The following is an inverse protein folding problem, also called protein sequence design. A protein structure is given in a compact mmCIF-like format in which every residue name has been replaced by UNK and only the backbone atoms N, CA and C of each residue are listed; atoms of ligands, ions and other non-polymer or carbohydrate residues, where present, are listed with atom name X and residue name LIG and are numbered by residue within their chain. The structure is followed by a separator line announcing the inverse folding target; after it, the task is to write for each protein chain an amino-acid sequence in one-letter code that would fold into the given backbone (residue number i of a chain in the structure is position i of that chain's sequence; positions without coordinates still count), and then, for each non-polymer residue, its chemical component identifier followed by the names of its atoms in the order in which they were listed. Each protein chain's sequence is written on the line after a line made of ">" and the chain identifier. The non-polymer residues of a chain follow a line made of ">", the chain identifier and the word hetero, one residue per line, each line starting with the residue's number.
data_IF_686791464693
#
_entry.id   IF_686791464693
#
_cell.length_a   1.000
_cell.length_b   1.000
_cell.length_c   1.000
_cell.angle_alpha   90.00
_cell.angle_beta   90.00
_cell.angle_gamma   90.00
#
_symmetry.space_group_name_H-M   'P 1'
#
loop_
_entity.id
_entity.type
_entity.pdbx_description
1 polymer ?
#
# COMPACT_ATOMS: atom_id res chain seq x y z
N UNK A 1 21.11 9.14 -5.02
CA UNK A 1 21.80 8.02 -5.42
C UNK A 1 22.43 7.55 -4.59
N UNK A 2 21.66 6.39 -3.32
CA UNK A 2 22.19 6.39 -2.33
C UNK A 2 21.85 4.96 -2.10
N UNK A 3 20.75 3.67 -3.02
CA UNK A 3 20.15 3.10 -2.45
C UNK A 3 21.18 1.73 -2.06
N UNK A 4 20.85 1.07 -0.76
CA UNK A 4 22.20 0.02 -0.33
C UNK A 4 23.41 0.26 -0.46
N UNK A 5 23.56 1.59 -0.61
CA UNK A 5 24.67 1.67 0.43
C UNK A 5 26.15 2.05 -1.01
N UNK A 6 25.72 2.23 -2.43
CA UNK A 6 25.76 2.80 -3.30
C UNK A 6 25.84 1.79 -4.24
N UNK A 7 25.55 0.58 -3.83
CA UNK A 7 25.59 -0.82 -4.20
C UNK A 7 24.59 -0.55 -6.41
N UNK A 8 23.32 0.21 -5.84
CA UNK A 8 22.62 0.77 -7.20
C UNK A 8 23.81 1.83 -8.33
N UNK A 9 24.60 2.55 -7.49
CA UNK A 9 25.93 3.68 -8.54
C UNK A 9 26.42 2.28 -8.86
N UNK A 10 26.88 1.51 -8.29
CA UNK A 10 28.13 0.01 -9.38
C UNK A 10 26.98 -0.17 -10.31
N UNK A 11 25.87 -0.89 -10.08
CA UNK A 11 25.13 -1.27 -11.59
C UNK A 11 25.29 -0.35 -12.44
N UNK A 12 24.88 0.51 -12.05
CA UNK A 12 24.95 1.90 -13.00
C UNK A 12 26.38 1.82 -13.65
N UNK A 13 27.18 2.12 -12.91
CA UNK A 13 28.52 2.62 -13.37
C UNK A 13 29.25 1.68 -14.15
N UNK A 14 29.19 0.13 -13.98
CA UNK A 14 29.52 -1.20 -14.60
C UNK A 14 28.75 -1.56 -15.98
N UNK A 15 27.39 -2.03 -15.03
CA UNK A 15 26.40 -3.02 -16.30
C UNK A 15 25.33 -1.84 -16.81
N UNK A 16 25.85 -0.74 -16.74
CA UNK A 16 24.63 0.02 -17.46
C UNK A 16 23.38 0.08 -17.09
N UNK A 17 23.58 -0.24 -16.00
CA UNK A 17 21.74 -0.17 -15.31
C UNK A 17 21.17 0.94 -15.17
N UNK A 18 19.56 0.83 -15.50
CA UNK A 18 18.71 2.00 -15.27
C UNK A 18 18.15 1.85 -14.58
N UNK A 19 18.21 3.75 -13.47
CA UNK A 19 17.30 2.86 -12.55
C UNK A 19 15.64 3.69 -12.64
N UNK A 20 14.21 2.73 -12.54
CA UNK A 20 13.23 3.03 -12.60
C UNK A 20 12.25 3.13 -11.22
N UNK A 21 11.56 4.04 -11.17
CA UNK A 21 10.53 3.32 -10.40
C UNK A 21 9.64 2.26 -9.72
N UNK A 22 10.08 2.08 -8.55
CA UNK A 22 10.28 0.27 -8.46
C UNK A 22 8.65 0.18 -8.46
N UNK A 23 7.59 0.60 -8.15
CA UNK A 23 6.08 0.82 -8.06
C UNK A 23 5.94 -0.19 -9.93
N UNK A 24 6.54 0.79 -10.29
CA UNK A 24 5.99 0.70 -11.73
C UNK A 24 6.50 -0.24 -12.85
N UNK A 25 7.57 -0.85 -12.19
CA UNK A 25 8.60 -2.28 -12.11
C UNK A 25 7.42 -3.44 -12.04
N UNK A 26 7.48 -3.03 -10.83
CA UNK A 26 6.75 -4.32 -10.43
C UNK A 26 5.52 -4.58 -10.65
N UNK A 27 4.25 -3.31 -11.15
CA UNK A 27 2.95 -3.59 -11.51
C UNK A 27 3.20 -3.91 -13.09
N UNK A 28 4.35 -3.54 -14.08
CA UNK A 28 4.45 -4.54 -15.05
C UNK A 28 4.60 -5.91 -14.98
N UNK A 29 5.34 -6.29 -14.06
CA UNK A 29 5.85 -7.17 -13.95
C UNK A 29 5.00 -8.73 -13.71
N UNK A 30 3.79 -7.65 -12.73
CA UNK A 30 2.25 -8.42 -11.86
C UNK A 30 0.90 -8.56 -12.97
N UNK A 31 1.42 -7.92 -14.36
CA UNK A 31 0.07 -7.28 -14.74
C UNK A 31 -0.89 -6.56 -14.08
N UNK A 32 -0.53 -5.70 -13.12
CA UNK A 32 -1.35 -4.62 -12.36
C UNK A 32 -2.50 -3.80 -13.08
N UNK A 33 -1.76 -3.67 -13.90
CA UNK A 33 -2.67 -2.54 -15.12
C UNK A 33 -3.41 -2.74 -16.13
N UNK A 34 -2.87 -4.40 -16.82
CA UNK A 34 -4.26 -5.08 -16.84
C UNK A 34 -5.24 -5.75 -15.81
N UNK A 35 -5.03 -6.11 -15.19
CA UNK A 35 -6.56 -6.80 -13.95
C UNK A 35 -6.58 -5.41 -13.47
N UNK A 36 -6.35 -4.38 -13.59
CA UNK A 36 -7.58 -3.10 -13.60
C UNK A 36 -8.71 -2.64 -14.82
N UNK A 37 -8.02 -2.71 -15.85
CA UNK A 37 -8.57 -3.29 -17.27
C UNK A 37 -9.46 -3.65 -17.26
N UNK A 38 -9.18 -5.38 -16.26
CA UNK A 38 -9.82 -6.45 -16.79
C UNK A 38 -11.36 -6.13 -15.87
N UNK A 39 -11.81 -4.84 -15.00
CA UNK A 39 -12.68 -4.70 -14.21
C UNK A 39 -13.21 -4.39 -13.08
N UNK A 40 -12.05 -4.76 -12.45
CA UNK A 40 -12.10 -4.53 -10.86
C UNK A 40 -13.08 -3.72 -10.29
N UNK A 41 -13.44 -4.03 -9.48
CA UNK A 41 -14.70 -2.79 -8.79
C UNK A 41 -14.22 -2.50 -7.12
N UNK A 42 -13.13 -2.70 -7.41
CA UNK A 42 -12.12 -2.24 -5.89
C UNK A 42 -10.84 -2.43 -5.62
N UNK A 43 -10.14 -2.11 -5.48
CA UNK A 43 -8.60 -1.85 -4.92
C UNK A 43 -8.46 -2.15 -3.49
N UNK A 44 -8.11 -3.19 -3.16
CA UNK A 44 -7.26 -3.37 -1.65
C UNK A 44 -5.92 -3.29 -1.63
N UNK A 45 -5.24 -2.03 -1.15
CA UNK A 45 -3.76 -2.27 -0.42
C UNK A 45 -3.31 -2.47 0.65
N UNK A 46 -2.22 -2.93 0.99
CA UNK A 46 -1.56 -2.59 2.34
C UNK A 46 -0.41 -2.57 2.66
N UNK A 47 -0.02 -2.08 3.70
CA UNK A 47 1.15 -2.20 4.43
C UNK A 47 1.73 -2.13 5.57
N UNK A 48 2.78 -1.74 6.60
CA UNK A 48 3.00 -2.45 7.62
C UNK A 48 2.69 -0.98 8.71
N UNK A 49 2.77 0.16 8.14
CA UNK A 49 2.84 1.57 8.56
C UNK A 49 2.47 2.94 7.95
N UNK A 50 1.02 2.77 7.38
CA UNK A 50 0.55 4.05 6.75
C UNK A 50 0.85 5.41 7.72
N UNK A 51 1.87 6.11 7.17
CA UNK A 51 2.32 7.16 7.37
C UNK A 51 2.84 8.29 6.85
N UNK A 52 2.54 9.45 7.24
CA UNK A 52 3.05 10.15 6.40
C UNK A 52 4.19 10.48 5.16
N UNK A 53 4.80 9.37 5.02
CA UNK A 53 6.31 8.82 4.20
C UNK A 53 5.69 7.80 3.41
N UNK A 54 4.34 6.94 3.81
CA UNK A 54 3.95 6.55 2.74
C UNK A 54 3.14 7.23 1.57
N UNK A 55 2.69 8.59 2.04
CA UNK A 55 1.93 9.81 1.37
C UNK A 55 2.69 10.54 0.49
N UNK A 56 4.40 10.45 0.57
CA UNK A 56 5.10 10.95 -0.24
C UNK A 56 5.55 10.01 -1.12
N UNK A 57 4.74 9.55 -1.86
CA UNK A 57 4.62 8.12 -3.10
C UNK A 57 4.95 6.84 -3.00
N UNK A 58 4.81 6.14 -1.92
CA UNK A 58 5.25 4.84 -2.27
C UNK A 58 4.05 4.02 -2.68
N UNK A 59 4.36 2.73 -2.71
CA UNK A 59 3.02 1.65 -3.18
C UNK A 59 1.50 2.13 -3.25
N UNK A 60 1.35 2.04 -1.95
CA UNK A 60 0.07 2.17 -2.04
C UNK A 60 -0.83 3.50 -2.49
N UNK A 61 0.10 4.77 -2.32
CA UNK A 61 -0.38 5.63 -2.83
C UNK A 61 -0.29 5.42 -5.04
N UNK A 62 0.76 4.94 -5.39
CA UNK A 62 0.73 5.16 -6.46
C UNK A 62 0.00 3.88 -7.26
N UNK A 63 -0.34 2.88 -6.23
CA UNK A 63 -1.50 1.68 -7.03
C UNK A 63 -2.92 2.62 -6.56
N UNK A 64 -3.27 3.48 -5.52
CA UNK A 64 -4.61 3.89 -5.51
C UNK A 64 -4.82 4.73 -6.61
N UNK A 65 -3.99 6.11 -7.00
CA UNK A 65 -4.10 6.17 -8.03
C UNK A 65 -4.32 6.52 -9.49
N UNK A 66 -3.32 5.05 -9.55
CA UNK A 66 -3.59 4.34 -11.05
C UNK A 66 -4.86 3.94 -10.97
N UNK A 67 -5.43 3.33 -9.92
CA UNK A 67 -7.49 2.48 -9.98
C UNK A 67 -7.67 3.88 -10.06
N UNK A 68 -7.85 5.09 -9.16
CA UNK A 68 -8.27 6.28 -9.15
C UNK A 68 -8.61 6.96 -10.51
N UNK A 69 -7.72 6.47 -11.76
CA UNK A 69 -7.41 7.23 -13.28
C UNK A 69 -8.45 6.36 -13.91
N UNK A 70 -9.10 5.24 -13.64
CA UNK A 70 -10.20 4.14 -13.85
C UNK A 70 -11.48 3.78 -12.91
N UNK A 71 -11.71 4.68 -12.74
CA UNK A 71 -13.06 5.03 -11.37
C UNK A 71 -12.77 4.11 -10.35
N UNK A 72 -12.32 3.23 -9.70
CA UNK A 72 -11.79 1.74 -9.51
C UNK A 72 -11.38 2.85 -7.99
N UNK A 73 -12.32 2.76 -7.31
CA UNK A 73 -11.82 2.95 -5.47
C UNK A 73 -10.62 2.30 -4.59
N UNK A 74 -10.40 2.55 -3.65
CA UNK A 74 -9.05 2.08 -3.26
C UNK A 74 -9.13 2.54 -1.81
N UNK A 75 -8.88 1.13 -0.95
CA UNK A 75 -8.97 1.07 0.21
C UNK A 75 -8.15 0.44 0.75
N UNK A 76 -7.62 0.95 2.04
CA UNK A 76 -6.93 0.34 2.69
C UNK A 76 -6.08 -0.50 4.19
N UNK A 77 -5.82 -1.55 4.47
CA UNK A 77 -5.07 -2.28 5.51
C UNK A 77 -4.01 -2.05 5.43
N UNK A 78 -3.99 -1.22 6.77
CA UNK A 78 -2.59 -0.73 7.77
C UNK A 78 -2.09 -1.90 8.83
N UNK A 79 -0.68 -1.46 9.19
CA UNK A 79 -0.61 -2.53 10.33
C UNK A 79 -0.44 -0.89 11.54
N UNK A 80 -0.16 -0.24 11.34
CA UNK A 80 -0.55 1.02 12.07
C UNK A 80 -1.30 2.37 10.91
N UNK A 81 -2.42 3.18 11.13
CA UNK A 81 -2.65 4.13 10.57
C UNK A 81 -2.04 5.41 11.17
N UNK A 82 -1.20 6.05 10.79
CA UNK A 82 -0.37 7.16 11.38
C UNK A 82 -0.76 8.49 10.51
N UNK A 83 -1.84 8.24 9.52
CA UNK A 83 -2.43 9.85 8.79
C UNK A 83 -3.96 10.34 9.39
N UNK A 84 -4.57 11.41 8.87
CA UNK A 84 -5.70 11.68 9.37
C UNK A 84 -6.13 11.61 8.19
N UNK A 85 -7.70 11.92 8.15
CA UNK A 85 -8.37 11.52 6.98
C UNK A 85 -8.13 12.08 5.77
N UNK A 86 -8.10 13.53 5.79
CA UNK A 86 -7.80 14.35 4.70
C UNK A 86 -6.66 14.50 3.94
N UNK A 87 -5.46 13.30 4.46
CA UNK A 87 -4.58 13.01 4.05
C UNK A 87 -4.29 11.36 3.40
N UNK A 88 -5.65 11.27 3.67
CA UNK A 88 -6.32 9.45 2.97
C UNK A 88 -6.50 10.25 1.70
N UNK A 89 -7.69 11.23 1.75
CA UNK A 89 -7.90 11.53 0.52
C UNK A 89 -7.15 12.07 -0.44
N UNK A 90 -6.36 12.68 -0.40
CA UNK A 90 -5.22 13.62 -0.91
C UNK A 90 -4.25 12.09 -1.73
N UNK A 91 -4.31 11.10 -0.61
CA UNK A 91 -3.55 9.50 -1.72
C UNK A 91 -4.63 9.10 -2.57
N UNK A 92 -6.00 9.31 -2.60
CA UNK A 92 -7.25 8.90 -3.48
C UNK A 92 -7.45 7.24 -2.75
N UNK A 93 -7.19 7.01 -1.64
CA UNK A 93 -7.82 5.98 -0.55
C UNK A 93 -9.01 6.35 0.40
N UNK A 94 -9.97 5.88 0.01
CA UNK A 94 -11.29 6.27 0.50
C UNK A 94 -11.75 5.45 1.89
N UNK A 95 -10.89 4.56 2.46
CA UNK A 95 -11.21 4.11 4.11
C UNK A 95 -10.16 3.60 4.09
N UNK A 96 -9.72 3.52 5.46
CA UNK A 96 -8.67 2.72 5.65
C UNK A 96 -9.13 1.60 7.41
N UNK A 97 -8.81 0.55 7.35
CA UNK A 97 -8.29 0.00 8.80
C UNK A 97 -6.74 -0.06 9.30
N UNK A 98 -6.78 -0.34 10.42
CA UNK A 98 -5.53 -0.74 11.49
C UNK A 98 -5.63 -1.39 12.09
N UNK A 99 -4.63 -2.40 11.85
CA UNK A 99 -4.60 -3.64 12.80
C UNK A 99 -4.23 -3.05 13.82
N UNK A 100 -3.20 -2.63 14.90
CA UNK A 100 -3.26 -1.79 15.81
C UNK A 100 -4.41 -1.41 16.93
N UNK A 101 -5.51 -0.93 15.70
CA UNK A 101 -6.79 -0.70 16.52
C UNK A 101 -7.91 -2.09 16.36
N UNK A 102 -7.98 -2.73 15.70
CA UNK A 102 -8.61 -4.22 16.02
C UNK A 102 -7.66 -5.21 16.83
N UNK A 103 -7.23 -4.56 17.20
CA UNK A 103 -6.06 -6.01 18.20
C UNK A 103 -7.02 -6.31 19.28
N UNK A 104 -6.26 -7.86 20.12
CA UNK A 104 -7.17 -7.69 20.99
C UNK A 104 -6.86 -7.52 22.48
N UNK A 105 -5.35 -7.04 21.61
CA UNK A 105 -4.59 -5.94 22.76
C UNK A 105 -4.26 -4.62 22.06
N UNK A 106 -5.20 -3.87 22.38
CA UNK A 106 -5.19 -2.35 21.58
C UNK A 106 -4.26 -1.67 21.92
N UNK A 107 -2.93 -1.18 20.28
CA UNK A 107 -2.14 -0.60 20.71
C UNK A 107 -0.75 -1.16 20.50
N UNK A 108 -1.30 -3.09 20.94
CA UNK A 108 0.29 -3.62 20.86
C UNK A 108 0.93 -4.25 19.73
N UNK A 109 1.83 -3.46 19.32
CA UNK A 109 2.70 -4.25 18.18
C UNK A 109 3.33 -5.48 17.67
N UNK A 110 3.63 -5.60 18.91
CA UNK A 110 3.86 -7.12 19.22
C UNK A 110 2.80 -8.33 18.74
N UNK A 111 1.99 -7.91 19.97
CA UNK A 111 0.78 -9.08 19.24
C UNK A 111 0.33 -8.64 17.49
N UNK A 112 -0.28 -7.82 16.99
CA UNK A 112 -0.55 -7.37 15.67
C UNK A 112 0.33 -8.15 14.90
N UNK A 113 1.90 -8.11 14.85
CA UNK A 113 3.46 -8.60 13.94
C UNK A 113 2.73 -10.22 14.21
N UNK A 114 2.80 -10.37 15.40
CA UNK A 114 2.65 -11.94 16.02
C UNK A 114 0.95 -13.05 15.18
N UNK A 115 0.18 -12.21 15.15
CA UNK A 115 -1.15 -12.43 14.97
C UNK A 115 -1.70 -11.55 13.13
N UNK A 116 -0.36 -11.70 12.59
CA UNK A 116 -0.77 -10.59 11.29
C UNK A 116 -1.94 -10.95 10.69
N UNK A 117 -1.55 -12.51 10.12
CA UNK A 117 -2.84 -12.86 9.30
C UNK A 117 -4.22 -13.27 9.92
N UNK A 118 -4.45 -13.33 11.28
CA UNK A 118 -5.83 -13.34 11.66
C UNK A 118 -6.26 -11.72 12.13
N UNK A 119 -5.36 -10.84 12.10
CA UNK A 119 -5.94 -9.21 11.82
C UNK A 119 -6.01 -8.62 10.61
N UNK A 120 -5.29 -8.76 9.43
CA UNK A 120 -5.49 -8.89 8.18
C UNK A 120 -6.60 -9.50 7.71
N UNK A 121 -7.18 -10.28 8.17
CA UNK A 121 -8.36 -11.02 7.72
C UNK A 121 -9.60 -9.98 8.03
N UNK A 122 -9.79 -10.15 9.16
CA UNK A 122 -10.62 -9.33 10.18
C UNK A 122 -10.57 -7.94 9.82
N UNK A 123 -9.55 -7.10 9.42
CA UNK A 123 -9.35 -6.17 8.87
C UNK A 123 -10.33 -5.95 7.61
N UNK A 124 -9.80 -6.84 7.08
CA UNK A 124 -10.27 -6.81 5.50
C UNK A 124 -11.76 -7.07 5.06
N UNK A 125 -12.11 -8.22 6.23
CA UNK A 125 -13.91 -8.57 6.16
C UNK A 125 -14.57 -7.40 6.56
N UNK A 126 -14.09 -6.59 7.88
CA UNK A 126 -14.76 -5.07 8.34
C UNK A 126 -14.72 -4.56 7.19
N UNK A 127 -13.69 -4.09 6.49
CA UNK A 127 -13.31 -2.81 5.36
C UNK A 127 -14.32 -3.35 4.72
N UNK A 128 -14.50 -4.51 3.81
CA UNK A 128 -15.29 -5.20 2.37
C UNK A 128 -16.72 -4.67 3.05
N UNK A 129 -17.33 -5.09 4.15
CA UNK A 129 -18.55 -4.94 4.49
C UNK A 129 -18.89 -3.56 4.55
N UNK A 130 -17.45 -2.36 4.87
CA UNK A 130 -18.44 -1.02 4.50
C UNK A 130 -18.78 -0.73 3.49
N UNK A 131 -17.92 -1.01 2.67
CA UNK A 131 -17.98 -1.01 0.77
C UNK A 131 -19.11 -1.29 0.48
N UNK A 132 -19.77 -2.30 0.91
CA UNK A 132 -21.48 -2.86 0.42
C UNK A 132 -22.80 -1.87 0.77
#
# INVERSE_FOLDING_TARGET
>A
MGAAGGFASGLTAVCRAVTVPGFDAVAQLNGFDDALEAGADLLIVGEGSLDKQTLSGKVPVAAARRAEARGIPAVAVAGAVNVQKDELADAEISDVIGLAEISDRAGDTDDTIQHAAKYVERATEKLVRRFQ
#
